data_IF_470161383006
#
_entry.id   IF_470161383006
#
_cell.length_a   1.000
_cell.length_b   1.000
_cell.length_c   1.000
_cell.angle_alpha   90.00
_cell.angle_beta   90.00
_cell.angle_gamma   90.00
#
_symmetry.space_group_name_H-M   'P 1'
#
loop_
_entity.id
_entity.type
_entity.pdbx_description
1 polymer ?
#
# COMPACT_ATOMS: atom_id res chain seq x y z
N UNK A 1 -0.63 -24.26 5.58
CA UNK A 1 0.20 -22.70 5.41
C UNK A 1 -1.13 -21.62 5.45
N UNK A 2 -1.31 -20.47 5.72
CA UNK A 2 -2.24 -20.06 6.35
C UNK A 2 -1.89 -18.61 5.51
N UNK A 3 -3.29 -17.84 5.33
CA UNK A 3 -2.93 -16.56 4.39
C UNK A 3 -3.37 -15.39 5.29
N UNK A 4 -2.21 -14.50 5.58
CA UNK A 4 -2.58 -13.13 6.43
C UNK A 4 -2.61 -12.03 5.65
N UNK A 5 -3.96 -11.43 5.40
CA UNK A 5 -4.20 -10.12 4.76
C UNK A 5 -3.92 -9.18 5.88
N UNK A 6 -3.54 -7.91 5.71
CA UNK A 6 -2.82 -6.99 6.58
C UNK A 6 -3.26 -5.40 6.10
N UNK A 7 -3.63 -4.84 6.93
CA UNK A 7 -3.36 -3.20 6.45
C UNK A 7 -2.43 -2.73 7.24
N UNK A 8 -2.38 -1.59 6.58
CA UNK A 8 -0.72 -0.16 7.19
C UNK A 8 -1.12 0.70 6.75
N UNK A 9 -0.43 1.33 7.66
CA UNK A 9 -0.50 2.91 7.26
C UNK A 9 1.25 3.16 7.20
N UNK A 10 1.44 4.19 6.07
CA UNK A 10 2.77 4.87 5.72
C UNK A 10 2.34 5.94 6.01
N UNK A 11 3.44 6.62 7.12
CA UNK A 11 3.15 8.24 6.99
C UNK A 11 4.58 8.88 6.42
N UNK A 12 4.41 10.00 6.28
CA UNK A 12 5.25 11.71 6.04
C UNK A 12 7.10 10.96 5.80
N UNK A 13 7.23 10.28 6.90
CA UNK A 13 8.80 9.93 7.19
C UNK A 13 9.15 8.91 6.07
N UNK A 14 8.33 7.63 5.87
CA UNK A 14 8.72 7.13 4.33
C UNK A 14 7.87 7.30 3.57
N UNK A 15 7.58 8.66 3.06
CA UNK A 15 6.86 9.23 1.78
C UNK A 15 7.45 8.64 0.56
N UNK A 16 8.70 8.67 0.62
CA UNK A 16 9.62 8.50 -0.50
C UNK A 16 10.36 6.89 -0.34
N UNK A 17 9.57 6.16 -0.01
CA UNK A 17 9.95 4.85 -0.24
C UNK A 17 9.31 3.89 -1.48
N UNK A 18 10.49 3.93 -2.12
CA UNK A 18 9.83 2.56 -3.24
C UNK A 18 9.04 1.46 -2.92
N UNK A 19 8.72 0.91 -4.11
CA UNK A 19 7.60 -0.66 -3.63
C UNK A 19 8.77 -1.39 -3.45
N UNK A 20 9.86 -1.42 -4.40
CA UNK A 20 10.77 -2.54 -4.59
C UNK A 20 11.38 -2.36 -2.96
N UNK A 21 11.58 -1.29 -2.10
CA UNK A 21 12.12 -1.21 -0.61
C UNK A 21 11.14 -1.35 0.56
N UNK A 22 9.80 -1.37 -0.10
CA UNK A 22 9.03 -1.63 0.98
C UNK A 22 8.63 -3.30 0.61
N UNK A 23 8.83 -3.64 0.05
CA UNK A 23 9.02 -5.18 -0.15
C UNK A 23 10.15 -5.53 0.94
N UNK A 24 11.80 -5.50 0.47
CA UNK A 24 12.98 -5.40 1.05
C UNK A 24 12.14 -4.96 2.60
N UNK A 25 11.64 -4.04 2.47
CA UNK A 25 11.50 -3.14 4.43
C UNK A 25 10.98 -4.47 5.34
N UNK A 26 9.76 -5.55 4.51
CA UNK A 26 8.24 -5.43 4.74
C UNK A 26 9.38 -7.76 5.05
N UNK A 27 10.03 -7.74 3.77
CA UNK A 27 10.94 -9.30 4.08
C UNK A 27 11.64 -9.38 5.23
N UNK A 28 12.55 -8.13 5.36
CA UNK A 28 13.12 -7.33 7.01
C UNK A 28 12.42 -7.77 8.25
N UNK A 29 11.41 -6.94 7.95
CA UNK A 29 10.44 -6.84 8.96
C UNK A 29 10.17 -7.83 9.81
N UNK A 30 9.36 -9.01 8.87
CA UNK A 30 8.71 -10.43 9.04
C UNK A 30 9.99 -11.07 9.70
N UNK A 31 11.23 -11.47 8.96
CA UNK A 31 12.11 -11.88 9.41
C UNK A 31 12.76 -11.50 11.11
N UNK A 32 12.59 -10.27 11.20
CA UNK A 32 12.68 -9.33 12.79
C UNK A 32 11.94 -9.74 13.60
N UNK A 33 10.40 -10.03 13.56
CA UNK A 33 9.53 -10.42 14.25
C UNK A 33 9.16 -12.01 14.10
N UNK A 34 10.28 -12.56 14.26
CA UNK A 34 10.02 -14.11 13.87
C UNK A 34 8.63 -14.50 13.04
N UNK A 35 7.98 -14.11 12.01
CA UNK A 35 7.12 -14.70 11.72
C UNK A 35 7.28 -15.55 10.68
N UNK A 36 6.76 -16.44 10.98
CA UNK A 36 6.94 -17.53 10.31
C UNK A 36 6.34 -18.18 8.98
N UNK A 37 7.15 -16.73 8.17
CA UNK A 37 6.81 -17.04 6.42
C UNK A 37 6.73 -18.02 5.70
N UNK A 38 5.88 -18.46 4.78
CA UNK A 38 6.47 -19.71 3.69
C UNK A 38 7.31 -18.95 2.81
N UNK A 39 7.97 -19.71 2.32
CA UNK A 39 8.98 -19.86 0.62
C UNK A 39 8.78 -20.16 -0.34
N UNK A 40 8.81 -19.89 -1.72
CA UNK A 40 8.85 -20.66 -2.78
C UNK A 40 9.31 -21.40 -2.82
N UNK A 41 9.54 -22.82 -3.54
CA UNK A 41 9.91 -24.75 -3.67
C UNK A 41 11.02 -23.86 -5.03
N UNK A 42 11.36 -23.23 -5.08
CA UNK A 42 12.23 -23.15 -6.88
C UNK A 42 13.68 -22.86 -6.22
N UNK A 43 14.69 -22.99 -6.96
CA UNK A 43 16.49 -23.13 -7.04
C UNK A 43 16.53 -21.40 -6.19
N UNK A 44 15.55 -19.91 -5.86
CA UNK A 44 15.74 -19.32 -5.00
C UNK A 44 14.62 -18.84 -4.31
N UNK A 45 14.19 -19.69 -3.00
CA UNK A 45 13.57 -19.94 -2.11
C UNK A 45 13.26 -18.09 -2.07
N UNK A 46 12.28 -17.32 -2.31
CA UNK A 46 11.25 -16.18 -1.89
C UNK A 46 10.45 -16.06 -1.29
N UNK A 47 10.47 -14.82 0.11
CA UNK A 47 9.08 -15.04 0.41
C UNK A 47 7.56 -14.76 -0.16
N UNK A 48 6.85 -15.59 0.44
CA UNK A 48 5.40 -15.76 -0.17
C UNK A 48 4.76 -14.71 0.48
N UNK A 49 4.61 -13.05 0.11
CA UNK A 49 4.10 -12.14 0.13
C UNK A 49 4.05 -11.25 -1.05
N UNK A 50 3.01 -10.42 -1.17
CA UNK A 50 2.49 -9.32 -2.40
C UNK A 50 1.77 -8.27 -1.43
N UNK A 51 1.66 -7.25 -2.02
CA UNK A 51 0.92 -5.84 -2.01
C UNK A 51 -0.07 -5.78 -3.13
N UNK A 52 -1.67 -5.33 -2.10
CA UNK A 52 -2.19 -5.22 -3.34
C UNK A 52 -1.99 -4.47 -4.43
N UNK A 53 -1.46 -2.98 -3.78
CA UNK A 53 -0.86 -2.33 -5.28
C UNK A 53 0.60 -1.66 -4.78
N UNK A 54 0.72 -1.04 -5.71
CA UNK A 54 2.27 -0.37 -5.75
C UNK A 54 1.81 1.04 -5.89
N UNK A 55 2.25 2.12 -4.18
CA UNK A 55 1.68 3.14 -4.37
C UNK A 55 3.08 4.32 -5.08
N UNK A 56 3.06 5.25 -4.95
CA UNK A 56 3.84 6.01 -6.21
C UNK A 56 4.97 6.94 -4.87
N UNK A 57 6.29 7.04 -5.11
CA UNK A 57 7.22 7.88 -4.28
C UNK A 57 6.38 9.67 -4.11
N UNK A 58 6.55 10.05 -2.24
CA UNK A 58 6.05 11.26 -2.07
C UNK A 58 4.66 11.19 -1.74
N UNK A 59 3.88 10.29 -1.66
CA UNK A 59 2.58 10.14 -0.89
C UNK A 59 2.89 9.20 -0.12
N UNK A 60 1.72 9.40 1.35
CA UNK A 60 1.32 8.70 2.32
C UNK A 60 -0.02 7.97 2.36
N UNK A 61 -0.35 6.76 3.26
CA UNK A 61 -1.40 6.18 2.92
C UNK A 61 -1.24 5.94 4.14
N UNK A 62 -2.89 6.11 4.55
CA UNK A 62 -3.89 5.19 5.92
C UNK A 62 -4.17 4.45 5.63
N UNK A 63 -4.03 3.16 4.67
CA UNK A 63 -4.89 1.96 4.20
C UNK A 63 -4.17 1.51 3.39
N UNK A 64 -3.06 1.11 3.15
CA UNK A 64 -2.02 -0.09 2.37
C UNK A 64 -2.54 -1.93 2.46
N UNK A 65 -2.75 -2.25 1.58
CA UNK A 65 -3.13 -3.61 1.76
C UNK A 65 -2.34 -4.80 1.54
N UNK A 66 -1.04 -5.61 2.50
CA UNK A 66 -0.65 -6.68 2.41
C UNK A 66 -1.24 -7.95 2.00
N UNK A 67 -0.45 -8.89 1.66
CA UNK A 67 -0.42 -10.22 1.91
C UNK A 67 0.59 -10.87 2.15
N UNK A 68 1.03 -12.00 3.09
CA UNK A 68 1.40 -12.84 3.84
C UNK A 68 1.09 -14.35 3.66
N UNK A 69 1.60 -15.53 3.57
CA UNK A 69 1.56 -16.79 3.76
C UNK A 69 2.55 -17.08 4.84
N UNK A 70 2.03 -17.66 5.73
CA UNK A 70 2.66 -17.89 6.84
C UNK A 70 2.71 -19.96 6.79
N UNK A 71 3.95 -20.31 7.42
CA UNK A 71 4.04 -21.90 7.56
C UNK A 71 3.80 -22.65 8.63
N UNK A 72 3.45 -21.68 10.07
CA UNK A 72 3.03 -22.43 10.94
C UNK A 72 1.71 -21.06 11.57
N UNK A 73 0.94 -21.86 12.02
CA UNK A 73 0.20 -21.01 12.71
C UNK A 73 0.29 -19.73 13.68
N UNK A 74 -0.45 -18.58 13.61
CA UNK A 74 -0.12 -17.43 14.43
C UNK A 74 -1.62 -16.21 14.09
N UNK A 75 -1.77 -16.27 15.47
CA UNK A 75 -2.72 -14.97 15.82
C UNK A 75 -2.68 -14.06 15.17
N UNK A 76 -4.00 -13.34 14.89
CA UNK A 76 -3.74 -12.00 14.20
C UNK A 76 -3.53 -10.58 15.22
N UNK A 77 -3.31 -10.71 16.68
CA UNK A 77 -3.37 -10.36 17.87
C UNK A 77 -1.66 -9.99 17.99
N UNK A 78 -1.39 -11.09 17.98
CA UNK A 78 0.36 -11.77 18.50
C UNK A 78 1.32 -11.24 16.72
N UNK A 79 0.64 -11.86 15.66
CA UNK A 79 1.01 -11.09 13.99
C UNK A 79 1.04 -9.36 14.35
N UNK A 80 -0.12 -8.98 14.32
CA UNK A 80 0.29 -7.16 14.22
C UNK A 80 1.28 -6.86 15.32
N UNK A 81 1.06 -7.04 17.21
CA UNK A 81 2.27 -6.73 17.85
C UNK A 81 3.72 -7.30 17.51
N UNK A 82 3.89 -8.10 17.57
CA UNK A 82 4.85 -8.38 16.90
C UNK A 82 5.69 -7.63 15.15
N UNK A 83 4.77 -7.31 14.62
CA UNK A 83 5.56 -6.48 13.54
C UNK A 83 4.91 -5.01 13.84
N UNK A 84 4.67 -4.39 14.09
CA UNK A 84 4.78 -3.17 15.19
C UNK A 84 5.83 -2.88 15.74
N UNK A 85 6.14 -4.05 16.50
CA UNK A 85 7.54 -3.89 17.52
C UNK A 85 8.80 -4.02 16.30
N UNK A 86 8.68 -4.48 15.14
CA UNK A 86 9.81 -4.61 14.25
C UNK A 86 9.78 -3.52 12.98
N UNK A 87 8.78 -3.01 12.74
CA UNK A 87 8.65 -1.83 12.06
C UNK A 87 9.34 -0.28 12.30
N UNK A 88 9.78 0.15 11.23
CA UNK A 88 10.33 1.24 11.98
C UNK A 88 9.51 2.29 11.70
N UNK A 89 9.50 3.56 12.47
CA UNK A 89 8.75 4.67 12.89
C UNK A 89 8.48 5.16 10.99
N UNK A 90 7.37 5.08 10.96
CA UNK A 90 6.25 5.47 9.87
C UNK A 90 5.88 4.43 8.94
N UNK A 91 5.80 3.35 9.34
CA UNK A 91 4.52 1.94 9.08
C UNK A 91 4.08 1.78 10.53
N UNK A 92 2.72 1.25 10.12
CA UNK A 92 2.29 0.40 11.59
C UNK A 92 1.24 -0.15 10.74
N UNK A 93 1.40 -1.92 11.10
CA UNK A 93 0.09 -2.45 10.82
C UNK A 93 -0.82 -2.31 11.74
N UNK A 94 -2.33 -1.84 11.33
CA UNK A 94 -3.62 -1.37 12.26
C UNK A 94 -4.84 -2.60 11.72
N UNK A 95 -4.68 -3.47 11.32
CA UNK A 95 -5.73 -4.53 11.27
C UNK A 95 -5.06 -6.01 10.43
N UNK A 96 -5.56 -7.07 10.75
CA UNK A 96 -4.72 -8.31 10.06
C UNK A 96 -6.18 -9.07 10.37
N UNK A 97 -6.16 -10.42 9.17
CA UNK A 97 -7.23 -11.21 9.50
C UNK A 97 -6.15 -12.31 8.93
N UNK A 98 -6.60 -13.79 9.45
CA UNK A 98 -6.57 -14.94 8.57
C UNK A 98 -7.56 -15.05 7.32
N UNK A 99 -7.16 -15.52 6.24
CA UNK A 99 -8.23 -15.63 5.09
C UNK A 99 -8.04 -17.22 4.75
N UNK A 100 -9.22 -17.78 4.91
CA UNK A 100 -9.41 -19.10 4.30
C UNK A 100 -8.90 -19.51 2.61
N UNK A 101 -9.36 -20.35 2.57
CA UNK A 101 -8.77 -20.76 1.38
C UNK A 101 -9.33 -20.70 -0.04
N UNK A 102 -9.61 -20.54 -1.21
CA UNK A 102 -9.75 -19.66 -2.05
C UNK A 102 -10.63 -18.63 -2.31
N UNK A 103 -9.68 -17.49 -1.02
CA UNK A 103 -10.14 -16.30 -1.26
C UNK A 103 -9.03 -15.36 -2.13
N UNK A 104 -9.39 -14.54 -3.13
CA UNK A 104 -9.22 -13.74 -3.65
C UNK A 104 -8.13 -12.84 -3.53
N UNK A 105 -6.79 -12.55 -4.63
CA UNK A 105 -6.06 -12.30 -4.32
C UNK A 105 -6.37 -10.52 -3.93
N UNK A 106 -5.34 -10.17 -2.89
CA UNK A 106 -5.59 -8.28 -2.38
C UNK A 106 -6.06 -7.63 -3.84
N UNK A 107 -5.10 -7.63 -4.95
CA UNK A 107 -4.97 -6.85 -6.23
C UNK A 107 -6.44 -7.13 -6.19
N UNK A 108 -7.16 -8.04 -6.94
CA UNK A 108 -8.71 -8.88 -7.33
C UNK A 108 -9.38 -7.94 -6.34
N UNK A 109 -9.38 -7.91 -5.22
CA UNK A 109 -10.33 -7.39 -4.42
C UNK A 109 -10.85 -6.23 -3.66
N UNK A 110 -9.58 -5.23 -4.40
CA UNK A 110 -9.95 -4.18 -4.80
C UNK A 110 -10.57 -3.17 -5.70
N UNK A 111 -11.81 -2.14 -5.35
CA UNK A 111 -12.96 -1.93 -5.92
C UNK A 111 -12.56 -0.26 -6.09
N UNK A 112 -12.00 0.14 -4.63
CA UNK A 112 -11.98 1.60 -4.68
C UNK A 112 -10.68 2.43 -4.36
N UNK A 113 -10.55 3.27 -4.31
CA UNK A 113 -9.59 4.06 -3.91
C UNK A 113 -9.60 5.75 -3.37
N UNK A 114 -9.83 6.23 -2.29
CA UNK A 114 -9.94 7.40 -1.63
C UNK A 114 -8.43 8.01 -1.28
N UNK A 115 -8.46 9.34 -2.12
CA UNK A 115 -7.56 10.04 -2.18
C UNK A 115 -7.62 11.70 -1.39
N UNK A 116 -6.85 12.33 -0.53
CA UNK A 116 -6.97 13.38 0.09
C UNK A 116 -5.89 14.09 -0.14
N UNK A 117 -6.26 15.12 -1.10
CA UNK A 117 -5.09 16.59 -1.74
C UNK A 117 -5.21 17.76 -1.03
N UNK A 118 -3.91 18.14 -0.43
CA UNK A 118 -4.04 19.28 0.41
C UNK A 118 -2.92 20.02 -0.49
N UNK A 119 -3.82 21.17 -1.12
CA UNK A 119 -3.22 21.89 -1.97
C UNK A 119 -3.04 23.93 -0.84
N UNK A 120 -2.10 24.12 -1.20
CA UNK A 120 -1.92 25.11 -0.77
C UNK A 120 -2.22 26.61 -1.67
N UNK A 121 -3.23 27.17 -1.28
CA UNK A 121 -3.76 28.46 -2.20
C UNK A 121 -3.55 29.65 -1.91
N UNK A 122 -3.27 30.89 -3.04
CA UNK A 122 -2.76 31.85 -2.74
C UNK A 122 -3.87 32.85 -1.75
N UNK A 123 -3.38 33.74 -0.83
CA UNK A 123 -4.45 34.39 0.32
C UNK A 123 -5.42 35.04 -0.34
N UNK A 124 -5.22 35.93 -1.45
CA UNK A 124 -6.18 36.26 -2.76
C UNK A 124 -7.00 35.44 -3.61
N UNK A 125 -7.04 33.98 -3.17
CA UNK A 125 -7.89 33.12 -3.77
C UNK A 125 -9.14 32.48 -3.29
N UNK A 126 -9.86 32.80 -3.83
CA UNK A 126 -11.69 32.64 -3.67
C UNK A 126 -12.21 31.49 -3.53
N UNK A 127 -12.00 31.27 -2.83
CA UNK A 127 -12.42 29.10 -1.79
C UNK A 127 -13.79 28.57 -2.96
N UNK A 128 -14.71 29.67 -2.88
CA UNK A 128 -15.88 29.49 -3.41
C UNK A 128 -15.98 29.22 -5.11
N UNK A 129 -15.14 30.12 -5.54
CA UNK A 129 -14.92 30.32 -7.22
C UNK A 129 -13.51 28.96 -7.92
N UNK A 130 -12.63 28.36 -6.66
CA UNK A 130 -12.18 27.53 -6.53
C UNK A 130 -12.49 25.97 -6.48
N UNK A 131 -13.43 26.01 -5.19
CA UNK A 131 -14.52 24.96 -5.34
C UNK A 131 -15.45 24.33 -6.72
N UNK A 132 -15.56 25.64 -7.33
CA UNK A 132 -16.65 25.78 -8.37
C UNK A 132 -15.86 25.30 -9.67
N UNK A 133 -14.27 25.58 -9.69
CA UNK A 133 -14.09 25.25 -10.71
C UNK A 133 -13.23 23.77 -10.89
N UNK A 134 -13.13 23.46 -9.71
CA UNK A 134 -12.95 21.63 -8.56
C UNK A 134 -14.62 20.85 -9.49
N UNK A 135 -15.32 21.52 -9.17
CA UNK A 135 -16.58 20.55 -9.68
C UNK A 135 -16.77 20.31 -10.85
N UNK A 136 -16.73 21.73 -11.99
CA UNK A 136 -17.09 21.55 -12.95
C UNK A 136 -15.97 20.86 -13.86
N UNK A 137 -14.77 20.99 -13.44
CA UNK A 137 -13.55 19.62 -13.73
C UNK A 137 -13.72 18.38 -13.68
N UNK A 138 -14.21 17.78 -12.52
CA UNK A 138 -14.70 16.63 -12.01
C UNK A 138 -15.91 16.08 -12.67
N UNK A 139 -16.82 16.98 -13.18
CA UNK A 139 -18.07 17.07 -13.95
C UNK A 139 -17.70 16.20 -15.33
N UNK A 140 -16.53 16.57 -16.15
CA UNK A 140 -16.18 16.40 -17.12
C UNK A 140 -16.49 15.01 -17.74
N UNK A 141 -17.14 14.13 -18.82
CA UNK A 141 -17.10 12.90 -19.10
C UNK A 141 -15.97 12.19 -19.40
N UNK A 142 -14.62 13.00 -19.56
CA UNK A 142 -13.07 12.32 -19.97
C UNK A 142 -12.27 13.59 -19.52
N UNK A 143 -11.27 13.06 -18.82
CA UNK A 143 -10.04 13.95 -18.40
C UNK A 143 -9.18 13.40 -19.01
N UNK A 144 -8.45 14.23 -20.06
CA UNK A 144 -7.65 13.69 -21.28
C UNK A 144 -6.02 14.09 -20.68
N UNK A 145 -5.61 12.98 -20.20
CA UNK A 145 -3.71 13.41 -19.86
C UNK A 145 -2.90 13.00 -21.20
N UNK A 146 -2.10 13.92 -21.27
CA UNK A 146 -0.55 13.92 -22.38
C UNK A 146 0.34 12.78 -21.17
N UNK A 147 0.64 11.90 -21.69
CA UNK A 147 1.96 11.29 -21.12
C UNK A 147 3.08 10.63 -21.76
N UNK A 148 4.30 11.26 -21.30
CA UNK A 148 5.41 10.63 -22.33
C UNK A 148 5.91 9.24 -21.81
N UNK A 149 5.61 8.32 -22.96
CA UNK A 149 5.75 6.87 -22.98
C UNK A 149 7.46 6.73 -23.20
N UNK A 150 7.82 5.51 -22.82
CA UNK A 150 9.43 5.20 -22.53
C UNK A 150 9.99 5.40 -23.63
N UNK A 151 9.85 5.84 -24.65
CA UNK A 151 10.41 6.54 -25.57
C UNK A 151 10.71 7.98 -26.15
N UNK A 152 10.06 8.71 -25.05
CA UNK A 152 9.55 10.23 -24.77
C UNK A 152 8.51 10.56 -25.72
N UNK A 153 8.14 10.28 -26.73
CA UNK A 153 6.90 10.35 -27.16
C UNK A 153 5.96 10.77 -26.45
N UNK A 154 5.45 11.82 -26.40
CA UNK A 154 3.58 12.16 -26.02
C UNK A 154 2.91 11.42 -26.31
N UNK A 155 2.02 10.68 -25.83
CA UNK A 155 0.84 9.97 -26.34
C UNK A 155 -0.23 10.45 -25.04
#
# INVERSE_FOLDING_TARGET
MVKIHYQFKRSTPLRFLSHLDQQRLFQRAFRRANIPVAYSQGFNPHPRMSFALAMSVGLTSDAEYGEVIVSTDIDVDTFIHRMNQALPKGLEIIAAKICGEGVESLSASLYQSDYRIRIKVMPETDLNDLAASVRMYLELPQILIQKRNKKGKYV
#
